data_IF_235775178956
#
_entry.id   IF_235775178956
#
_cell.length_a   1.000
_cell.length_b   1.000
_cell.length_c   1.000
_cell.angle_alpha   90.00
_cell.angle_beta   90.00
_cell.angle_gamma   90.00
#
_symmetry.space_group_name_H-M   'P 1'
#
loop_
_entity.id
_entity.type
_entity.pdbx_description
1 polymer ?
#
# COMPACT_ATOMS: atom_id res chain seq x y z
N UNK A 1 -3.62 17.95 -9.08
CA UNK A 1 -3.78 17.22 -9.98
C UNK A 1 -5.18 16.25 -9.80
N UNK A 2 -5.63 16.28 -10.52
CA UNK A 2 -7.27 15.20 -10.30
C UNK A 2 -6.38 13.30 -9.76
N UNK A 3 -7.37 13.09 -9.72
CA UNK A 3 -7.14 11.32 -9.27
C UNK A 3 -6.81 10.72 -10.54
N UNK A 4 -7.43 10.58 -11.95
CA UNK A 4 -7.63 10.15 -13.26
C UNK A 4 -5.92 9.99 -13.48
N UNK A 5 -5.83 11.74 -14.02
CA UNK A 5 -4.26 12.04 -14.72
C UNK A 5 -3.34 11.88 -13.78
N UNK A 6 -3.22 11.51 -12.26
CA UNK A 6 -2.71 11.07 -11.54
C UNK A 6 -2.39 9.33 -11.74
N UNK A 7 -3.45 8.87 -11.98
CA UNK A 7 -3.80 7.36 -12.01
C UNK A 7 -3.02 7.04 -13.75
N UNK A 8 -3.38 7.60 -14.71
CA UNK A 8 -2.38 7.43 -16.14
C UNK A 8 -1.08 7.80 -15.52
N UNK A 9 -0.74 8.77 -14.90
CA UNK A 9 0.96 8.82 -14.37
C UNK A 9 1.57 7.48 -14.30
N UNK A 10 0.56 6.91 -13.22
CA UNK A 10 1.12 5.94 -11.96
C UNK A 10 1.11 4.79 -13.56
N UNK A 11 0.05 4.35 -14.04
CA UNK A 11 0.26 3.65 -15.11
C UNK A 11 1.14 3.78 -15.68
N UNK A 12 1.55 4.83 -16.51
CA UNK A 12 3.04 5.34 -17.32
C UNK A 12 4.43 5.25 -16.44
N UNK A 13 4.38 5.81 -15.36
CA UNK A 13 5.85 5.17 -14.40
C UNK A 13 5.60 3.33 -14.22
N UNK A 14 5.00 2.44 -13.65
CA UNK A 14 4.86 1.41 -13.84
C UNK A 14 4.89 0.53 -14.98
N UNK A 15 4.77 1.08 -16.10
CA UNK A 15 4.85 0.28 -17.38
C UNK A 15 6.08 0.70 -18.24
N UNK A 16 6.77 1.68 -17.19
CA UNK A 16 8.28 2.45 -18.08
C UNK A 16 9.14 1.72 -16.86
N UNK A 17 8.95 1.55 -16.06
CA UNK A 17 9.67 1.24 -14.80
C UNK A 17 9.70 -0.49 -15.15
N UNK A 18 9.04 -1.10 -14.91
CA UNK A 18 9.01 -2.78 -14.66
C UNK A 18 8.62 -3.31 -16.53
N UNK A 19 10.43 -3.65 -17.02
CA UNK A 19 9.65 -4.41 -18.01
C UNK A 19 10.59 -5.65 -17.98
N UNK A 20 10.74 -6.42 -18.99
CA UNK A 20 11.20 -7.77 -18.92
C UNK A 20 12.44 -7.48 -19.91
N UNK A 21 13.37 -8.50 -20.55
CA UNK A 21 14.76 -8.37 -20.94
C UNK A 21 14.27 -7.96 -22.06
N UNK A 22 12.90 -8.10 -22.93
CA UNK A 22 12.87 -7.53 -24.05
C UNK A 22 12.40 -6.32 -24.24
N UNK A 23 12.21 -5.40 -22.80
CA UNK A 23 11.98 -4.53 -23.30
C UNK A 23 10.29 -3.93 -22.93
N UNK A 24 9.44 -5.21 -23.08
CA UNK A 24 7.90 -4.74 -23.14
C UNK A 24 7.44 -5.08 -21.54
N UNK A 25 6.51 -3.92 -21.11
CA UNK A 25 5.81 -3.75 -19.68
C UNK A 25 5.47 -5.20 -19.30
N UNK A 26 5.94 -5.32 -17.99
CA UNK A 26 5.30 -7.11 -17.17
C UNK A 26 4.04 -6.48 -16.62
N UNK A 27 3.80 -5.80 -17.00
CA UNK A 27 2.37 -5.06 -16.54
C UNK A 27 1.64 -4.98 -17.53
N UNK A 28 -0.01 -5.99 -17.53
CA UNK A 28 -1.19 -6.39 -18.41
C UNK A 28 -2.09 -5.21 -17.58
N UNK A 29 -2.30 -4.26 -18.14
CA UNK A 29 -2.87 -3.22 -17.63
C UNK A 29 -4.56 -3.54 -18.35
N UNK A 30 -4.57 -4.31 -19.00
CA UNK A 30 -6.19 -5.09 -18.89
C UNK A 30 -6.77 -5.77 -17.63
N UNK A 31 -5.65 -6.17 -16.78
CA UNK A 31 -5.92 -6.80 -15.63
C UNK A 31 -5.56 -5.60 -14.34
N UNK A 32 -6.13 -5.94 -13.35
CA UNK A 32 -6.28 -4.97 -12.08
C UNK A 32 -4.59 -4.40 -11.68
N UNK A 33 -4.05 -3.43 -11.23
CA UNK A 33 -2.94 -3.21 -10.91
C UNK A 33 -3.20 -2.41 -9.88
N UNK A 34 -2.45 -2.46 -8.85
CA UNK A 34 -2.47 -1.78 -7.18
C UNK A 34 -1.64 -1.04 -7.22
N UNK A 35 -1.83 0.20 -7.02
CA UNK A 35 -0.35 1.34 -6.52
C UNK A 35 -1.14 1.54 -5.15
N UNK A 36 0.19 1.65 -4.33
CA UNK A 36 0.13 2.40 -3.01
C UNK A 36 1.03 3.23 -3.02
N UNK A 37 0.84 4.47 -2.57
CA UNK A 37 1.32 5.91 -2.62
C UNK A 37 1.36 6.75 -1.10
N UNK A 38 2.68 6.90 -0.77
CA UNK A 38 2.60 7.53 0.71
C UNK A 38 2.25 8.82 0.66
N UNK A 39 1.98 9.40 1.74
CA UNK A 39 2.02 10.97 1.52
C UNK A 39 1.21 11.78 0.84
N UNK A 40 -0.15 10.73 0.14
CA UNK A 40 -1.00 11.81 -0.30
C UNK A 40 -2.38 10.79 -0.60
N UNK A 41 -3.40 11.78 0.05
CA UNK A 41 -4.64 11.51 -0.08
C UNK A 41 -5.27 11.86 -1.38
N UNK A 42 -7.01 11.32 -1.63
CA UNK A 42 -7.58 11.51 -2.76
C UNK A 42 -8.88 12.54 -2.01
N UNK A 43 -8.79 13.48 -2.03
CA UNK A 43 -9.84 14.34 -1.80
C UNK A 43 -11.05 15.00 -2.70
N UNK A 44 -12.64 14.55 -2.74
CA UNK A 44 -13.18 15.18 -3.88
C UNK A 44 -12.71 14.92 -5.15
N UNK A 45 -12.06 13.53 -5.32
CA UNK A 45 -11.15 13.68 -6.75
C UNK A 45 -10.23 14.13 -7.30
N UNK A 46 -9.57 14.72 -6.48
CA UNK A 46 -8.17 15.62 -5.96
C UNK A 46 -7.43 14.79 -5.32
N UNK A 47 -6.10 15.07 -6.00
CA UNK A 47 -4.74 14.37 -5.25
C UNK A 47 -4.64 15.31 -4.19
N UNK A 48 -4.29 15.53 -2.71
CA UNK A 48 -3.69 16.21 -2.07
C UNK A 48 -2.73 15.45 -0.82
N UNK A 49 -1.32 16.24 -1.10
CA UNK A 49 0.00 16.05 -0.36
C UNK A 49 -0.31 16.33 1.75
N UNK A 50 -0.12 15.43 1.70
CA UNK A 50 0.27 15.83 3.20
C UNK A 50 1.68 15.49 3.71
N UNK A 51 1.94 15.37 5.54
CA UNK A 51 3.32 15.20 5.56
C UNK A 51 3.90 13.46 6.39
N UNK A 52 3.00 12.94 5.55
CA UNK A 52 3.46 11.43 6.07
C UNK A 52 3.23 11.26 7.57
N UNK A 53 2.52 11.84 8.19
CA UNK A 53 2.38 11.44 9.55
C UNK A 53 2.17 10.30 9.72
N UNK A 54 3.25 9.52 10.83
CA UNK A 54 2.95 8.28 11.81
C UNK A 54 1.89 8.33 12.62
N UNK A 55 1.53 6.72 12.27
CA UNK A 55 -0.03 6.64 12.55
C UNK A 55 -1.28 6.87 12.25
N UNK A 56 -1.10 7.46 10.86
CA UNK A 56 -2.41 7.90 10.08
C UNK A 56 -2.72 7.24 9.13
N UNK A 57 -4.37 6.82 8.99
CA UNK A 57 -4.42 6.63 7.38
C UNK A 57 -4.35 7.95 6.54
N UNK A 58 -3.32 7.99 6.04
CA UNK A 58 -2.80 9.37 5.32
C UNK A 58 -2.27 8.84 3.85
N UNK A 59 -2.34 7.71 3.35
CA UNK A 59 -1.97 7.42 2.42
C UNK A 59 -3.42 6.59 1.18
N UNK A 60 -2.83 6.72 0.12
CA UNK A 60 -3.60 6.12 -1.11
C UNK A 60 -3.27 4.59 -1.51
N UNK A 61 -4.49 3.63 -1.57
CA UNK A 61 -4.13 3.22 -2.73
C UNK A 61 -5.31 3.49 -4.17
N UNK A 62 -4.35 3.25 -5.40
CA UNK A 62 -5.00 3.26 -6.56
C UNK A 62 -5.24 1.69 -7.33
N UNK A 63 -6.28 1.83 -7.71
CA UNK A 63 -7.09 0.68 -8.37
C UNK A 63 -7.12 0.72 -9.94
N UNK A 64 -6.38 0.08 -10.83
CA UNK A 64 -6.27 0.55 -11.81
C UNK A 64 -6.43 -0.93 -13.09
N UNK A 65 -7.36 -0.60 -13.95
CA UNK A 65 -7.57 -1.32 -15.24
C UNK A 65 -8.13 -0.84 -16.36
N UNK A 66 -7.73 -1.50 -17.27
CA UNK A 66 -7.56 -1.09 -18.61
C UNK A 66 -8.66 -1.93 -19.64
N UNK A 67 -10.24 -1.13 -19.26
CA UNK A 67 -10.48 -2.58 -20.72
C UNK A 67 -11.35 -1.20 -21.62
N UNK A 68 -12.67 -2.07 -22.35
CA UNK A 68 -13.70 -1.20 -23.15
C UNK A 68 -14.03 0.20 -22.34
N UNK A 69 -14.22 -0.35 -20.58
CA UNK A 69 -14.76 0.90 -19.87
C UNK A 69 -13.71 0.46 -18.98
N UNK A 70 -12.26 1.68 -19.09
CA UNK A 70 -11.52 2.01 -18.12
C UNK A 70 -11.78 2.46 -16.13
N UNK A 71 -11.53 1.69 -15.72
CA UNK A 71 -11.94 1.96 -14.01
C UNK A 71 -10.65 2.56 -13.38
N UNK A 72 -11.24 3.45 -13.07
CA UNK A 72 -10.12 4.19 -11.53
C UNK A 72 -10.51 4.09 -10.41
N UNK A 73 -10.11 3.38 -10.02
CA UNK A 73 -10.57 3.75 -7.87
C UNK A 73 -9.68 4.17 -6.91
N UNK A 74 -9.86 4.77 -6.35
CA UNK A 74 -9.09 4.94 -4.96
C UNK A 74 -9.38 5.18 -3.52
N UNK A 75 -8.51 4.54 -2.95
CA UNK A 75 -8.78 4.11 -1.24
C UNK A 75 -7.88 4.79 -0.32
N UNK A 76 -8.42 5.66 0.82
CA UNK A 76 -7.54 5.90 1.62
C UNK A 76 -7.39 5.09 2.63
N UNK A 77 -5.85 4.66 2.94
CA UNK A 77 -5.24 3.82 3.50
C UNK A 77 -3.95 3.97 4.18
N UNK A 78 -3.29 3.36 5.13
CA UNK A 78 -1.99 3.71 5.67
C UNK A 78 -1.27 2.36 4.87
N UNK A 79 -0.05 2.90 4.44
CA UNK A 79 0.84 1.53 3.91
C UNK A 79 2.20 1.54 5.23
N UNK A 80 1.94 1.93 6.12
CA UNK A 80 2.92 1.87 7.23
C UNK A 80 2.31 1.31 8.26
N UNK A 81 3.05 1.08 9.25
CA UNK A 81 2.72 0.24 10.81
C UNK A 81 2.53 1.69 11.58
N UNK A 82 1.53 1.24 12.70
CA UNK A 82 1.21 2.31 13.59
C UNK A 82 2.02 2.13 14.88
N UNK A 83 1.68 3.16 15.54
CA UNK A 83 2.56 3.54 17.16
C UNK A 83 2.66 2.50 17.87
N UNK A 84 1.62 1.71 17.92
CA UNK A 84 1.95 0.38 18.84
C UNK A 84 2.84 -0.37 18.45
N UNK A 85 3.27 -0.53 17.38
CA UNK A 85 4.16 -1.58 16.95
C UNK A 85 5.44 -1.05 16.96
N UNK A 86 5.83 0.26 16.65
CA UNK A 86 6.91 0.76 16.50
C UNK A 86 7.07 0.77 18.19
N UNK A 87 6.48 1.26 18.67
CA UNK A 87 7.52 0.86 20.10
C UNK A 87 7.25 -0.64 21.24
N UNK A 88 6.38 -1.11 20.50
CA UNK A 88 6.98 -2.92 20.40
C UNK A 88 6.62 -3.79 19.66
N UNK A 89 7.86 -4.04 18.86
CA UNK A 89 7.68 -4.69 17.34
C UNK A 89 7.57 -6.05 17.76
N UNK A 90 6.83 -6.30 16.71
CA UNK A 90 6.74 -7.98 17.00
C UNK A 90 7.48 -8.52 16.72
N UNK A 91 8.84 -8.27 15.77
CA UNK A 91 10.26 -8.74 15.25
C UNK A 91 11.38 -8.37 16.51
N UNK A 92 11.83 -8.95 16.54
CA UNK A 92 13.38 -8.73 17.54
C UNK A 92 14.53 -7.77 16.75
N UNK A 93 13.77 -7.91 15.15
CA UNK A 93 14.76 -6.52 14.42
C UNK A 93 14.48 -5.61 13.57
N UNK A 94 13.04 -5.14 14.24
CA UNK A 94 12.30 -4.26 14.06
C UNK A 94 11.17 -4.13 13.44
N UNK A 95 10.01 -3.04 13.43
CA UNK A 95 8.71 -2.96 12.75
C UNK A 95 9.09 -3.23 11.37
N UNK A 96 8.31 -3.23 10.58
CA UNK A 96 8.19 -3.49 9.08
C UNK A 96 7.33 -2.39 8.78
N UNK A 97 8.18 -1.33 7.19
CA UNK A 97 7.54 -0.67 6.53
C UNK A 97 8.11 -1.15 4.98
N UNK A 98 6.95 -1.37 4.49
CA UNK A 98 7.22 -1.72 3.00
C UNK A 98 8.11 -0.85 1.88
N UNK A 99 9.27 -1.38 1.61
CA UNK A 99 10.17 -0.48 0.61
C UNK A 99 9.08 -0.62 -0.74
N UNK A 100 9.77 1.13 -1.28
CA UNK A 100 9.13 1.08 -2.40
C UNK A 100 9.59 -0.06 -3.24
N UNK A 101 8.92 -0.46 -4.40
CA UNK A 101 8.93 -1.27 -5.56
C UNK A 101 7.84 -2.19 -6.10
N UNK A 102 7.78 -3.26 -6.64
CA UNK A 102 7.00 -4.40 -7.10
C UNK A 102 6.71 -5.66 -6.62
N UNK A 103 5.56 -5.72 -6.28
CA UNK A 103 5.43 -7.12 -5.57
C UNK A 103 4.31 -7.67 -5.91
N UNK A 104 3.63 -9.20 -5.98
CA UNK A 104 2.53 -9.99 -6.85
C UNK A 104 2.31 -10.12 -4.96
N UNK A 105 0.47 -9.89 -5.56
CA UNK A 105 -0.33 -10.15 -4.25
C UNK A 105 -1.46 -11.47 -4.80
N UNK A 106 -2.10 -12.13 -3.88
CA UNK A 106 -3.35 -13.06 -4.51
C UNK A 106 -4.26 -13.05 -3.10
N UNK A 107 -5.44 -13.30 -3.16
CA UNK A 107 -6.73 -13.21 -3.00
C UNK A 107 -5.96 -14.26 -1.50
N UNK A 108 -6.44 -13.86 -0.09
CA UNK A 108 -6.13 -14.87 0.72
C UNK A 108 -6.85 -14.38 2.20
N UNK A 109 -6.81 -15.05 3.48
CA UNK A 109 -7.16 -14.74 4.31
C UNK A 109 -6.04 -13.74 5.35
N UNK A 110 -7.11 -12.36 5.87
CA UNK A 110 -6.11 -11.80 7.09
C UNK A 110 -6.57 -11.99 8.51
N UNK A 111 -6.53 -12.96 9.61
CA UNK A 111 -7.65 -13.44 10.88
C UNK A 111 -8.91 -13.76 10.57
N UNK A 112 -9.24 -14.37 9.21
CA UNK A 112 -10.16 -14.93 9.47
C UNK A 112 -11.11 -14.11 8.47
N UNK A 113 -11.03 -13.21 8.18
CA UNK A 113 -11.40 -12.00 6.97
C UNK A 113 -10.86 -12.27 5.51
N UNK A 114 -10.90 -12.17 4.17
CA UNK A 114 -10.78 -12.25 3.15
C UNK A 114 -10.04 -10.76 2.89
N UNK A 115 -8.68 -11.61 2.23
CA UNK A 115 -7.79 -9.89 2.19
C UNK A 115 -6.82 -10.24 0.94
N UNK A 116 -5.71 -9.62 0.92
CA UNK A 116 -4.73 -9.52 -0.23
C UNK A 116 -3.47 -10.26 0.32
N UNK A 117 -2.88 -11.17 0.43
CA UNK A 117 -1.91 -11.84 0.61
C UNK A 117 -0.76 -11.75 -0.36
N UNK A 118 0.67 -11.70 0.36
CA UNK A 118 1.68 -11.91 -0.06
C UNK A 118 1.54 -13.22 -1.41
N UNK A 119 2.15 -12.89 -2.90
CA UNK A 119 2.42 -13.41 -3.71
C UNK A 119 3.41 -13.92 -4.31
N UNK A 120 4.56 -12.85 -3.96
CA UNK A 120 6.04 -12.96 -3.86
C UNK A 120 6.36 -12.17 -2.17
N UNK A 121 7.83 -12.92 -2.54
CA UNK A 121 8.51 -12.17 -1.11
C UNK A 121 8.81 -10.80 -1.36
N UNK A 122 8.77 -9.70 -0.26
CA UNK A 122 8.75 -8.45 -0.08
C UNK A 122 9.43 -7.91 0.30
N UNK A 123 10.17 -6.43 -0.27
CA UNK A 123 11.30 -6.26 1.00
C UNK A 123 11.10 -5.09 1.43
N UNK A 124 10.79 -5.29 3.01
CA UNK A 124 10.57 -4.57 4.08
C UNK A 124 12.02 -3.40 4.85
N UNK A 125 11.92 -2.18 5.26
CA UNK A 125 12.75 -1.58 6.11
C UNK A 125 12.35 -2.16 7.43
N UNK A 126 12.92 -2.38 8.33
CA UNK A 126 13.27 -2.57 9.46
C UNK A 126 13.54 -1.30 10.57
N UNK A 127 12.44 -0.81 11.40
CA UNK A 127 12.71 -0.10 12.56
C UNK A 127 12.83 -0.18 14.10
N UNK A 128 13.99 0.02 14.61
CA UNK A 128 14.09 -0.55 15.87
C UNK A 128 13.49 0.41 16.82
N UNK A 129 12.48 -0.22 17.95
CA UNK A 129 12.10 0.54 18.72
C UNK A 129 13.48 1.80 19.75
N UNK A 130 12.56 2.61 19.94
CA UNK A 130 13.32 3.73 20.53
C UNK A 130 13.62 3.41 21.67
N UNK A 131 15.15 3.39 21.71
CA UNK A 131 15.56 3.28 23.28
C UNK A 131 15.03 4.77 24.35
N UNK A 132 14.44 4.12 25.65
CA UNK A 132 14.64 5.64 26.80
C UNK A 132 13.27 6.45 26.38
N UNK A 133 12.42 5.73 25.75
CA UNK A 133 10.84 6.53 25.34
C UNK A 133 11.58 7.38 24.28
N UNK A 134 12.58 7.88 23.93
CA UNK A 134 12.92 8.93 22.76
C UNK A 134 10.57 8.61 22.05
N UNK A 135 10.40 10.04 21.15
CA UNK A 135 9.68 9.89 20.75
C UNK A 135 9.58 9.99 18.99
N UNK A 136 8.72 8.97 18.87
CA UNK A 136 8.71 8.94 17.05
C UNK A 136 8.26 10.19 16.35
N UNK A 137 8.91 10.94 15.64
CA UNK A 137 8.72 12.15 15.05
C UNK A 137 8.72 12.32 13.59
N UNK A 138 9.13 11.81 12.87
CA UNK A 138 8.90 11.85 11.27
C UNK A 138 9.54 10.77 10.85
N UNK A 139 8.98 10.17 9.40
CA UNK A 139 9.78 9.43 8.87
C UNK A 139 10.91 9.56 8.32
N UNK A 140 11.24 10.60 7.76
CA UNK A 140 12.72 11.37 7.15
C UNK A 140 13.66 11.32 8.68
N UNK A 141 13.49 11.81 9.49
CA UNK A 141 14.21 11.64 11.12
C UNK A 141 14.57 10.10 11.19
N UNK A 142 14.33 9.36 10.66
CA UNK A 142 13.95 7.65 11.21
C UNK A 142 14.89 7.37 10.16
N UNK A 143 15.91 6.40 10.83
CA UNK A 143 16.78 5.55 9.64
C UNK A 143 16.35 3.67 9.84
N UNK A 144 15.88 3.04 8.58
CA UNK A 144 15.66 1.95 9.07
C UNK A 144 17.28 1.02 9.67
N UNK A 145 17.43 0.36 10.64
CA UNK A 145 18.20 -0.40 11.01
C UNK A 145 18.75 -1.52 10.21
N UNK A 146 18.27 -2.17 9.18
CA UNK A 146 18.09 -3.40 8.17
C UNK A 146 17.19 -3.32 6.91
N UNK A 147 17.69 -3.78 5.75
CA UNK A 147 16.25 -4.15 4.95
C UNK A 147 16.07 -5.62 4.59
N UNK A 148 15.43 -6.50 4.67
CA UNK A 148 14.91 -7.68 4.73
C UNK A 148 13.64 -8.15 3.62
N UNK A 149 14.39 -9.09 3.20
CA UNK A 149 13.43 -9.58 1.52
C UNK A 149 12.78 -11.36 2.09
N UNK A 150 11.72 -11.51 1.78
CA UNK A 150 11.16 -12.47 2.84
C UNK A 150 9.59 -12.25 2.97
N UNK A 151 8.68 -13.43 2.74
CA UNK A 151 7.21 -13.83 3.36
C UNK A 151 7.24 -13.49 5.46
N UNK A 152 6.49 -12.26 5.22
CA UNK A 152 5.89 -11.38 6.98
C UNK A 152 4.97 -11.34 6.79
N UNK A 153 3.88 -11.65 5.85
CA UNK A 153 2.38 -11.27 5.99
C UNK A 153 2.17 -10.26 6.10
N UNK A 154 2.46 -9.50 5.31
CA UNK A 154 2.29 -8.11 4.67
C UNK A 154 1.32 -8.23 3.82
N UNK A 155 -0.04 -8.48 4.47
CA UNK A 155 -1.44 -8.31 3.61
C UNK A 155 -1.85 -6.32 3.28
N UNK A 156 -3.00 -6.84 2.32
CA UNK A 156 -3.42 -5.62 2.16
C UNK A 156 -5.33 -5.99 2.46
N UNK A 157 -5.26 -5.51 4.02
CA UNK A 157 -6.82 -5.32 4.67
C UNK A 157 -7.66 -4.59 5.11
N UNK A 158 -8.40 -4.71 5.33
CA UNK A 158 -9.47 -3.20 6.15
C UNK A 158 -9.13 -3.47 8.12
N UNK A 159 -9.18 -2.35 8.70
CA UNK A 159 -9.30 -2.15 9.78
C UNK A 159 -10.02 -2.88 10.66
N UNK A 160 -9.96 -3.57 11.97
CA UNK A 160 -10.54 -4.29 12.56
C UNK A 160 -11.72 -3.17 13.83
N UNK A 161 -11.20 -1.68 13.95
CA UNK A 161 -11.68 -1.38 14.60
C UNK A 161 -12.07 0.30 13.91
N UNK A 162 -12.90 1.17 14.20
CA UNK A 162 -13.51 2.57 13.90
C UNK A 162 -12.34 3.37 14.26
N UNK A 163 -11.12 3.42 14.81
CA UNK A 163 -10.14 3.88 15.07
C UNK A 163 -9.38 4.74 13.89
N UNK A 164 -9.32 6.22 14.23
CA UNK A 164 -8.79 7.17 13.20
C UNK A 164 -7.18 6.98 13.26
N UNK A 165 -6.78 6.17 14.18
CA UNK A 165 -5.04 6.02 14.44
C UNK A 165 -5.11 4.97 14.36
N UNK A 166 -4.30 4.68 13.43
CA UNK A 166 -3.36 2.95 12.86
C UNK A 166 -3.02 2.37 14.21
N UNK A 167 -2.44 2.41 15.50
CA UNK A 167 -2.01 1.65 16.17
C UNK A 167 -1.76 0.15 15.69
N UNK A 168 -2.24 -0.80 16.27
CA UNK A 168 -2.23 -1.99 16.04
C UNK A 168 -2.89 -2.34 14.93
N UNK A 169 -3.50 -2.02 14.34
CA UNK A 169 -3.78 -2.50 12.92
C UNK A 169 -2.53 -2.77 11.75
N UNK A 170 -1.80 -1.97 11.74
CA UNK A 170 -0.27 -2.52 11.21
C UNK A 170 0.57 -2.45 11.52
N UNK A 171 0.95 -3.90 11.31
CA UNK A 171 2.93 -4.28 12.00
C UNK A 171 3.25 -3.73 10.62
N UNK A 172 3.22 -3.38 9.77
CA UNK A 172 3.62 -3.26 8.09
C UNK A 172 2.86 -3.62 6.94
N UNK A 173 1.58 -3.88 7.32
CA UNK A 173 0.44 -4.23 6.38
C UNK A 173 -0.43 -2.79 5.72
N UNK A 174 -0.79 -3.08 4.36
CA UNK A 174 -1.68 -1.67 4.14
C UNK A 174 -2.90 -2.44 4.26
N UNK A 175 -3.22 -0.97 5.06
CA UNK A 175 -4.79 -0.82 5.92
C UNK A 175 -5.79 0.02 5.54
N UNK A 176 -6.90 -0.22 4.39
CA UNK A 176 -7.55 0.56 3.71
C UNK A 176 -8.59 0.99 4.60
N UNK A 177 -8.56 2.48 5.41
CA UNK A 177 -9.34 2.80 6.01
C UNK A 177 -11.11 2.77 6.22
N UNK A 178 -11.30 1.16 6.53
CA UNK A 178 -12.65 1.16 6.27
C UNK A 178 -12.57 -0.59 7.58
N UNK A 179 -13.77 -0.48 8.09
CA UNK A 179 -13.85 -1.87 8.94
C UNK A 179 -14.75 -2.81 7.59
N UNK A 180 -13.70 -3.88 8.37
CA UNK A 180 -14.08 -5.17 7.46
C UNK A 180 -16.04 -5.14 6.52
N UNK A 181 -16.99 -4.56 7.14
CA UNK A 181 -18.72 -4.59 6.92
C UNK A 181 -18.62 -3.51 6.15
N UNK A 182 -17.62 -2.53 6.11
CA UNK A 182 -17.86 -0.75 5.42
C UNK A 182 -18.21 -0.98 3.79
N UNK A 183 -18.24 -0.15 3.40
CA UNK A 183 -19.33 0.52 2.08
C UNK A 183 -17.39 0.32 1.01
N UNK A 184 -16.80 0.75 1.80
CA UNK A 184 -15.04 1.29 0.99
C UNK A 184 -14.64 -0.34 0.90
N UNK A 185 -14.70 -0.83 1.83
CA UNK A 185 -13.56 -2.24 2.15
C UNK A 185 -14.34 -3.46 1.28
N UNK A 186 -15.81 -3.37 0.93
CA UNK A 186 -16.79 -4.18 0.27
C UNK A 186 -16.41 -3.55 -0.83
N UNK A 187 -16.43 -2.33 -1.32
CA UNK A 187 -16.26 -2.24 -2.82
C UNK A 187 -15.43 -2.57 -3.35
N UNK A 188 -14.18 -1.92 -2.74
CA UNK A 188 -12.56 -2.81 -2.63
C UNK A 188 -12.51 -3.83 -3.30
N UNK A 189 -12.86 -4.69 -2.47
CA UNK A 189 -12.61 -6.27 -2.25
C UNK A 189 -13.76 -6.75 -3.15
N UNK A 190 -14.37 -6.49 -3.76
CA UNK A 190 -15.66 -6.71 -4.54
C UNK A 190 -15.09 -6.65 -5.82
N UNK A 191 -14.42 -5.85 -6.35
CA UNK A 191 -13.65 -5.57 -7.44
C UNK A 191 -12.54 -6.80 -7.80
N UNK A 192 -11.58 -6.96 -6.46
CA UNK A 192 -10.67 -8.11 -6.84
C UNK A 192 -11.65 -8.95 -7.08
N UNK A 193 -12.85 -9.70 -6.13
CA UNK A 193 -13.46 -10.73 -6.15
C UNK A 193 -14.33 -10.72 -7.68
N UNK A 194 -14.33 -10.34 -8.25
CA UNK A 194 -15.04 -9.69 -9.82
C UNK A 194 -14.03 -10.44 -10.40
N UNK A 195 -13.03 -10.77 -10.42
CA UNK A 195 -11.84 -10.98 -11.47
C UNK A 195 -11.30 -12.44 -10.75
N UNK A 196 -11.47 -13.11 -9.99
CA UNK A 196 -11.04 -14.07 -9.41
C UNK A 196 -11.02 -15.11 -10.62
N UNK A 197 -11.79 -15.49 -11.02
CA UNK A 197 -11.44 -16.59 -12.10
C UNK A 197 -10.57 -16.17 -13.63
N UNK A 198 -10.38 -15.16 -13.65
CA UNK A 198 -9.30 -14.73 -14.65
C UNK A 198 -8.60 -13.78 -14.72
N UNK A 199 -7.75 -13.36 -13.34
CA UNK A 199 -6.77 -12.98 -12.35
C UNK A 199 -6.15 -13.48 -11.33
N UNK A 200 -5.33 -14.24 -11.19
CA UNK A 200 -5.01 -15.55 -10.22
C UNK A 200 -3.96 -14.42 -9.40
N UNK A 201 -3.19 -13.02 -9.51
CA UNK A 201 -2.66 -12.33 -8.85
C UNK A 201 -2.73 -10.69 -8.93
N UNK A 202 -2.31 -9.97 -8.45
CA UNK A 202 -2.19 -8.53 -8.39
C UNK A 202 -0.87 -8.12 -8.60
N UNK A 203 -0.38 -7.10 -9.55
CA UNK A 203 0.22 -6.72 -9.36
C UNK A 203 0.37 -5.45 -8.00
N UNK A 204 1.32 -5.09 -6.87
CA UNK A 204 1.38 -4.25 -6.34
C UNK A 204 2.63 -3.17 -6.41
N UNK A 205 1.95 -2.00 -6.91
CA UNK A 205 3.00 -1.22 -6.62
C UNK A 205 3.49 -0.02 -5.68
N UNK A 206 4.71 -0.24 -4.93
CA UNK A 206 4.37 0.81 -3.74
C UNK A 206 5.35 1.93 -4.11
N UNK A 207 4.66 3.25 -3.62
CA UNK A 207 5.56 4.37 -4.17
C UNK A 207 5.66 5.12 -2.43
N UNK A 208 7.09 5.56 -2.50
CA UNK A 208 7.54 6.31 -1.63
C UNK A 208 6.79 7.67 -1.78
N UNK A 209 6.59 8.97 -0.85
CA UNK A 209 6.18 10.28 -1.44
C UNK A 209 7.23 10.63 -2.01
N UNK A 210 9.08 10.75 -2.54
CA UNK A 210 9.59 11.15 -3.37
C UNK A 210 9.41 11.36 -4.67
N UNK A 211 9.07 9.57 -4.45
CA UNK A 211 8.41 9.37 -5.94
C UNK A 211 7.46 10.01 -6.72
N UNK A 212 6.27 9.83 -5.89
CA UNK A 212 5.22 10.38 -6.45
C UNK A 212 4.98 11.84 -6.63
N UNK A 213 6.00 12.76 -5.58
CA UNK A 213 6.00 14.01 -5.87
C UNK A 213 6.67 14.07 -7.32
N UNK A 214 7.57 13.37 -8.24
CA UNK A 214 8.18 13.40 -9.05
C UNK A 214 6.88 13.61 -10.52
N UNK A 215 5.89 12.75 -9.64
CA UNK A 215 5.07 11.95 -10.39
C UNK A 215 3.97 13.70 -10.75
N UNK A 216 3.77 14.52 -9.57
CA UNK A 216 3.05 15.38 -9.41
C UNK A 216 3.12 16.42 -9.70
N UNK A 217 4.73 16.73 -10.33
CA UNK A 217 5.20 17.83 -10.87
C UNK A 217 4.74 17.80 -12.39
#
# INVERSE_FOLDING_TARGET
MNQKDFTDKLVSYGTTAYRDNTGKSILDTNQYIIFGVRGYTVQNGVLVKNNDKINLYNDSLFLFRNTDQPEYHSYQCTMDPGMTWLRKAMNPLGTARLKEGLYKYKTGIHRGHPALNQASQVTVRRYKEHANNAPWVSWEEEKPSLFQTGWFGIDIHAKSTTSEEVNAASAGCTVIDSIWGGAIWKDFFGLIQSVKNTQNHYYYIVLDSNTADSLVS
#
